data_IF_996106342932
#
_entry.id   IF_996106342932
#
_cell.length_a   1.000
_cell.length_b   1.000
_cell.length_c   1.000
_cell.angle_alpha   90.00
_cell.angle_beta   90.00
_cell.angle_gamma   90.00
#
_symmetry.space_group_name_H-M   'P 1'
#
loop_
_entity.id
_entity.type
_entity.pdbx_description
1 polymer ?
#
# COMPACT_ATOMS: atom_id res chain seq x y z
N UNK A 1 -29.81 -11.80 12.24
CA UNK A 1 -29.19 -12.48 12.09
C UNK A 1 -28.18 -13.38 11.56
N UNK A 2 -27.20 -12.72 10.74
CA UNK A 2 -25.79 -13.06 9.81
C UNK A 2 -24.82 -12.87 9.94
N UNK A 3 -23.81 -13.47 10.39
CA UNK A 3 -22.30 -13.43 10.47
C UNK A 3 -21.84 -12.32 9.95
N UNK A 4 -20.96 -11.10 9.90
CA UNK A 4 -20.72 -9.82 9.66
C UNK A 4 -19.50 -10.68 8.47
N UNK A 5 -19.56 -9.49 7.42
CA UNK A 5 -18.08 -10.49 6.33
C UNK A 5 -17.77 -9.00 6.30
N UNK A 6 -16.25 -9.44 6.06
CA UNK A 6 -15.01 -8.49 6.02
C UNK A 6 -14.79 -8.82 4.65
N UNK A 7 -14.42 -7.79 3.73
CA UNK A 7 -13.55 -7.76 2.49
C UNK A 7 -12.23 -7.16 2.41
N UNK A 8 -11.10 -8.33 2.51
CA UNK A 8 -10.11 -7.94 2.50
C UNK A 8 -9.25 -8.24 3.73
N UNK A 9 -7.81 -8.63 3.50
CA UNK A 9 -7.35 -9.34 5.02
C UNK A 9 -6.20 -8.53 4.99
N UNK A 10 -6.20 -7.77 4.46
CA UNK A 10 -4.71 -6.57 5.21
C UNK A 10 -4.83 -5.84 6.80
N UNK A 11 -4.14 -5.08 7.38
CA UNK A 11 -4.07 -4.63 8.68
C UNK A 11 -5.70 -4.43 8.64
N UNK A 12 -6.49 -3.35 7.79
CA UNK A 12 -8.05 -3.01 8.25
C UNK A 12 -8.53 -4.25 8.61
N UNK A 13 -8.90 -5.47 8.00
CA UNK A 13 -9.57 -6.17 7.66
C UNK A 13 -9.03 -7.15 8.80
N UNK A 14 -8.14 -7.69 8.99
CA UNK A 14 -7.87 -8.31 9.99
C UNK A 14 -8.25 -7.79 11.31
N UNK A 15 -7.96 -6.54 11.73
CA UNK A 15 -8.23 -5.99 13.50
C UNK A 15 -9.71 -5.73 13.22
N UNK A 16 -10.20 -5.81 12.15
CA UNK A 16 -12.05 -5.54 11.74
C UNK A 16 -12.19 -6.59 12.77
N UNK A 17 -12.22 -8.27 11.90
CA UNK A 17 -11.94 -9.35 12.18
C UNK A 17 -11.61 -9.87 13.27
N UNK A 18 -10.63 -9.40 14.03
CA UNK A 18 -9.83 -9.62 15.17
C UNK A 18 -10.75 -9.16 16.28
N UNK A 19 -11.19 -7.69 16.41
CA UNK A 19 -12.40 -7.30 17.46
C UNK A 19 -13.49 -8.02 17.61
N UNK A 20 -13.97 -7.73 16.21
CA UNK A 20 -15.56 -8.87 16.24
C UNK A 20 -15.16 -10.10 16.64
N UNK A 21 -14.10 -11.32 16.36
CA UNK A 21 -14.21 -12.49 16.89
C UNK A 21 -13.97 -12.18 18.55
N UNK A 22 -12.73 -11.36 18.82
CA UNK A 22 -12.96 -11.33 20.47
C UNK A 22 -14.50 -11.01 21.02
N UNK A 23 -15.09 -9.96 20.19
CA UNK A 23 -16.66 -10.18 20.98
C UNK A 23 -17.47 -10.85 20.60
N UNK A 24 -17.23 -12.11 19.89
CA UNK A 24 -18.48 -13.14 19.88
C UNK A 24 -19.13 -13.18 18.59
N UNK A 25 -19.05 -12.65 16.87
CA UNK A 25 -19.28 -12.07 16.05
C UNK A 25 -19.19 -13.10 15.42
N UNK A 26 -18.41 -13.80 15.65
CA UNK A 26 -17.64 -15.02 13.84
C UNK A 26 -17.41 -14.34 12.76
N UNK A 27 -16.39 -13.60 12.17
CA UNK A 27 -16.72 -12.84 11.37
C UNK A 27 -16.19 -13.68 10.16
N UNK A 28 -16.70 -13.76 9.01
CA UNK A 28 -16.44 -14.30 7.66
C UNK A 28 -15.42 -13.14 6.50
N UNK A 29 -14.19 -13.68 6.65
CA UNK A 29 -13.11 -12.53 6.00
C UNK A 29 -12.97 -13.17 4.67
N UNK A 30 -12.66 -12.25 3.99
CA UNK A 30 -13.06 -12.82 2.34
C UNK A 30 -11.67 -12.20 1.46
N UNK A 31 -10.92 -12.95 1.02
CA UNK A 31 -9.62 -12.35 0.46
C UNK A 31 -9.36 -13.07 -1.26
N UNK A 32 -9.59 -11.84 -2.16
CA UNK A 32 -9.16 -12.24 -3.42
C UNK A 32 -8.13 -13.17 -3.60
N UNK A 33 -7.03 -12.78 -2.69
CA UNK A 33 -5.63 -13.18 -3.49
C UNK A 33 -5.45 -14.76 -2.34
N UNK A 34 -4.44 -14.99 -2.71
CA UNK A 34 -3.63 -16.34 -1.48
C UNK A 34 -3.82 -16.30 -0.39
N UNK A 35 -3.36 -17.10 0.24
CA UNK A 35 -3.20 -17.56 1.91
C UNK A 35 -1.72 -17.26 1.61
N UNK A 36 -0.78 -16.47 2.88
CA UNK A 36 0.46 -16.11 2.60
C UNK A 36 1.75 -17.01 2.32
N UNK A 37 1.65 -17.97 2.57
CA UNK A 37 2.55 -19.28 2.12
C UNK A 37 2.65 -19.52 0.59
N UNK A 38 1.28 -19.18 -0.01
CA UNK A 38 1.13 -19.32 -1.33
C UNK A 38 1.68 -18.21 -2.27
N UNK A 39 1.07 -17.04 -1.80
CA UNK A 39 1.00 -15.65 -2.38
C UNK A 39 2.43 -15.12 -2.57
N UNK A 40 3.58 -15.91 -1.50
CA UNK A 40 5.12 -15.38 -1.39
C UNK A 40 5.37 -16.40 -2.88
N UNK A 41 5.15 -17.45 -2.67
CA UNK A 41 5.61 -18.14 -3.96
C UNK A 41 5.26 -17.58 -5.32
N UNK A 42 3.73 -17.04 -5.38
CA UNK A 42 3.24 -16.97 -6.63
C UNK A 42 4.09 -15.35 -7.14
N UNK A 43 3.85 -14.70 -5.73
CA UNK A 43 4.66 -13.27 -6.25
C UNK A 43 6.43 -13.29 -6.42
N UNK A 44 6.90 -14.29 -5.79
CA UNK A 44 8.17 -14.58 -6.13
C UNK A 44 8.67 -14.89 -7.31
N UNK A 45 7.41 -16.35 -7.95
CA UNK A 45 7.75 -16.82 -9.58
C UNK A 45 7.60 -15.26 -10.43
N UNK A 46 6.11 -14.30 -10.10
CA UNK A 46 6.43 -13.36 -10.56
C UNK A 46 7.59 -12.47 -10.82
N UNK A 47 8.37 -11.96 -9.97
CA UNK A 47 9.26 -11.45 -10.24
C UNK A 47 10.45 -12.20 -10.78
N UNK A 48 10.61 -13.11 -11.15
CA UNK A 48 11.61 -14.35 -11.96
C UNK A 48 10.87 -14.06 -12.93
N UNK A 49 9.58 -14.52 -13.34
CA UNK A 49 9.11 -14.61 -14.90
C UNK A 49 8.29 -13.77 -15.42
N UNK A 50 8.35 -12.33 -14.63
CA UNK A 50 7.12 -11.91 -15.28
C UNK A 50 5.80 -11.88 -15.42
N UNK A 51 5.52 -13.22 -14.92
CA UNK A 51 3.98 -13.44 -15.23
C UNK A 51 3.27 -13.49 -13.76
N UNK A 52 2.04 -12.24 -14.30
CA UNK A 52 1.78 -11.74 -12.80
C UNK A 52 0.39 -12.77 -12.91
N UNK A 53 0.13 -12.39 -11.51
CA UNK A 53 -1.35 -12.68 -11.10
C UNK A 53 -2.12 -11.82 -10.71
N UNK A 54 -3.20 -11.60 -11.67
CA UNK A 54 -3.81 -10.38 -10.65
C UNK A 54 -4.45 -10.07 -10.17
N UNK A 55 -4.99 -11.34 -9.44
CA UNK A 55 -5.76 -11.75 -7.85
C UNK A 55 -4.59 -11.86 -6.59
N UNK A 56 -3.76 -12.57 -6.82
CA UNK A 56 -2.23 -12.76 -5.95
C UNK A 56 -0.86 -12.02 -5.96
N UNK A 57 -0.36 -10.97 -5.88
CA UNK A 57 0.05 -10.16 -6.09
C UNK A 57 0.92 -9.55 -4.80
N UNK A 58 1.83 -8.33 -4.89
CA UNK A 58 2.05 -7.55 -4.06
C UNK A 58 1.37 -6.84 -3.11
N UNK A 59 0.07 -6.60 -4.19
CA UNK A 59 -0.90 -5.71 -4.00
C UNK A 59 -2.35 -6.16 -3.02
N UNK A 60 -2.82 -7.60 -3.61
CA UNK A 60 -3.78 -8.54 -3.48
C UNK A 60 -3.30 -9.61 -2.69
N UNK A 61 -3.76 -10.69 -1.64
CA UNK A 61 -3.07 -11.55 -0.90
C UNK A 61 -3.59 -11.16 0.71
N UNK A 62 -3.40 -12.53 1.16
CA UNK A 62 -3.28 -12.54 2.97
C UNK A 62 -2.64 -11.30 3.51
N UNK A 63 -3.34 -9.98 4.73
CA UNK A 63 -1.71 -9.57 5.15
C UNK A 63 -1.48 -8.37 4.02
N UNK A 64 -2.33 -8.43 3.18
CA UNK A 64 -2.71 -6.69 2.35
C UNK A 64 -0.98 -6.67 1.35
N UNK A 65 -1.37 -5.44 1.00
CA UNK A 65 0.23 -4.96 0.07
C UNK A 65 1.17 -4.53 1.58
N UNK A 66 0.83 -3.86 2.88
CA UNK A 66 2.00 -3.77 3.69
C UNK A 66 2.99 -5.37 3.94
N UNK A 67 2.52 -6.63 3.61
CA UNK A 67 3.18 -7.43 3.77
C UNK A 67 4.28 -7.48 2.90
N UNK A 68 4.47 -6.70 1.65
CA UNK A 68 5.51 -6.48 0.82
C UNK A 68 6.05 -5.52 1.14
N UNK A 69 5.93 -4.71 1.98
CA UNK A 69 6.62 -3.35 2.59
C UNK A 69 8.02 -3.38 3.42
N UNK A 70 8.69 -2.35 3.94
CA UNK A 70 9.42 -2.16 4.98
C UNK A 70 8.47 -2.63 6.04
N UNK A 71 7.48 -2.52 6.58
CA UNK A 71 6.75 -2.85 7.61
C UNK A 71 6.71 -1.55 8.32
N UNK A 72 6.80 -0.43 8.36
CA UNK A 72 6.71 1.07 9.26
C UNK A 72 5.41 0.87 9.92
N UNK A 73 5.44 0.88 10.94
CA UNK A 73 4.25 1.42 12.50
C UNK A 73 4.53 2.55 12.72
N UNK A 74 5.14 3.37 12.33
CA UNK A 74 4.62 5.27 12.53
C UNK A 74 3.36 5.29 11.91
N UNK A 75 2.62 6.55 12.65
CA UNK A 75 1.54 6.61 12.79
C UNK A 75 1.59 8.18 13.36
N UNK A 76 1.11 9.26 12.72
CA UNK A 76 0.63 10.62 12.95
C UNK A 76 -1.22 10.49 13.92
N UNK A 77 -1.86 9.39 13.99
CA UNK A 77 -3.12 9.03 14.53
C UNK A 77 -2.89 9.88 16.19
N UNK A 78 -3.86 10.05 16.66
CA UNK A 78 -3.59 10.60 18.11
C UNK A 78 -4.82 9.66 18.85
N UNK A 79 -4.35 8.72 19.09
CA UNK A 79 -5.03 7.39 20.22
C UNK A 79 -5.05 7.93 21.28
N UNK A 80 -6.48 8.29 21.64
CA UNK A 80 -7.10 8.39 22.90
C UNK A 80 -7.44 7.36 23.72
N UNK A 81 -7.32 6.10 23.00
CA UNK A 81 -8.54 4.96 23.43
C UNK A 81 -7.03 3.71 23.73
N UNK A 82 -5.81 4.16 22.97
CA UNK A 82 -4.69 2.92 23.08
C UNK A 82 -5.23 1.88 21.92
N UNK A 83 -5.81 2.19 20.71
CA UNK A 83 -5.96 1.06 19.69
C UNK A 83 -4.44 0.83 19.26
N UNK A 84 -3.50 1.74 19.12
CA UNK A 84 -2.34 1.87 18.35
C UNK A 84 -1.21 0.69 19.61
N UNK A 85 -1.14 1.02 20.71
CA UNK A 85 -1.09 -0.11 22.00
C UNK A 85 -1.83 -1.62 21.56
N UNK A 86 -3.39 -1.48 21.40
CA UNK A 86 -3.61 -3.02 21.30
C UNK A 86 -3.01 -3.49 19.82
N UNK A 87 -2.80 -2.48 18.64
CA UNK A 87 -2.15 -3.35 17.54
C UNK A 87 -0.64 -3.36 17.75
N UNK A 88 0.20 -2.71 18.42
CA UNK A 88 1.65 -3.74 18.45
C UNK A 88 1.41 -4.78 19.35
N UNK A 89 0.64 -4.72 20.59
CA UNK A 89 1.04 -5.85 21.25
C UNK A 89 0.15 -6.96 20.84
N UNK A 90 -0.50 -7.08 19.85
CA UNK A 90 -1.55 -7.81 19.15
C UNK A 90 -0.14 -8.10 18.00
N UNK A 91 0.96 -7.45 17.47
CA UNK A 91 1.58 -7.72 16.70
C UNK A 91 2.55 -8.58 17.86
N UNK A 92 3.10 -8.17 18.62
CA UNK A 92 4.07 -9.14 19.32
C UNK A 92 3.42 -10.08 19.94
N UNK A 93 1.96 -10.53 20.32
CA UNK A 93 1.31 -11.80 20.76
C UNK A 93 1.58 -12.83 19.36
N UNK A 94 1.05 -12.17 18.27
CA UNK A 94 1.62 -12.93 16.83
C UNK A 94 3.08 -13.36 16.01
N UNK A 95 4.44 -12.61 17.14
CA UNK A 95 5.61 -13.24 16.53
C UNK A 95 6.43 -11.65 16.09
N UNK A 96 5.56 -10.59 16.02
CA UNK A 96 6.61 -9.12 16.30
C UNK A 96 8.20 -9.42 17.26
N UNK A 97 8.95 -8.73 16.95
CA UNK A 97 9.87 -8.34 17.99
C UNK A 97 9.30 -7.29 18.99
N UNK A 98 9.29 -7.41 20.38
CA UNK A 98 9.12 -6.89 21.43
C UNK A 98 9.77 -5.47 21.40
N UNK A 99 10.61 -4.98 20.41
CA UNK A 99 11.16 -3.77 20.65
C UNK A 99 10.36 -2.59 19.83
N UNK A 100 9.37 -3.17 19.25
CA UNK A 100 8.41 -2.25 18.02
C UNK A 100 7.42 -1.52 19.19
N UNK A 101 7.21 -2.23 20.59
CA UNK A 101 6.29 -1.63 21.86
C UNK A 101 7.31 0.02 22.06
N UNK A 102 8.68 -0.22 22.24
CA UNK A 102 9.32 1.24 22.98
C UNK A 102 10.27 1.65 21.98
N UNK A 103 10.29 1.50 20.70
CA UNK A 103 11.16 1.95 19.68
C UNK A 103 10.13 3.40 18.76
N UNK A 104 10.88 4.63 19.04
CA UNK A 104 10.16 6.07 18.18
C UNK A 104 10.00 5.70 17.37
N UNK A 105 10.10 4.80 16.09
CA UNK A 105 10.31 4.20 14.41
C UNK A 105 10.08 3.30 14.53
N UNK A 106 9.40 2.63 14.98
CA UNK A 106 9.13 0.79 15.06
C UNK A 106 8.88 0.46 13.27
N UNK A 107 9.51 -0.60 13.05
CA UNK A 107 9.21 -1.67 11.66
C UNK A 107 9.25 -2.74 11.73
N UNK A 108 8.57 -4.03 11.28
CA UNK A 108 8.62 -4.93 11.36
C UNK A 108 9.72 -5.94 10.30
N UNK A 109 9.66 -5.26 9.07
CA UNK A 109 10.26 -5.79 7.96
C UNK A 109 9.55 -7.11 7.31
N UNK A 110 9.18 -7.73 5.80
CA UNK A 110 8.68 -8.35 5.00
C UNK A 110 8.92 -9.52 5.56
N UNK A 111 9.79 -10.07 5.61
CA UNK A 111 10.28 -11.49 6.16
C UNK A 111 9.53 -11.52 7.23
N UNK A 112 9.69 -11.07 8.66
CA UNK A 112 9.10 -11.37 9.57
C UNK A 112 7.85 -11.14 9.66
N UNK A 113 7.22 -10.13 8.92
CA UNK A 113 5.34 -9.95 8.66
C UNK A 113 4.74 -11.11 8.24
N UNK A 114 5.00 -11.89 7.40
CA UNK A 114 4.60 -12.76 6.91
C UNK A 114 4.14 -13.83 8.03
N UNK A 115 4.83 -13.96 9.13
CA UNK A 115 4.36 -15.29 9.82
C UNK A 115 3.55 -14.52 11.20
N UNK A 116 3.67 -13.22 11.47
CA UNK A 116 2.84 -12.18 12.20
C UNK A 116 1.64 -12.21 11.56
N UNK A 117 1.21 -12.13 10.02
CA UNK A 117 0.06 -12.23 9.05
C UNK A 117 -0.43 -13.68 9.77
N UNK A 118 0.08 -14.45 9.39
CA UNK A 118 -0.38 -15.58 9.57
C UNK A 118 -0.79 -16.40 10.86
N UNK A 119 -0.16 -15.87 12.06
CA UNK A 119 -0.34 -15.92 13.90
C UNK A 119 -1.43 -15.13 13.85
N UNK A 120 -2.13 -14.21 13.15
CA UNK A 120 -3.15 -13.14 13.10
C UNK A 120 -4.57 -14.28 12.90
N UNK A 121 -4.26 -14.49 11.43
CA UNK A 121 -5.21 -15.55 11.11
C UNK A 121 -5.03 -16.68 11.95
N UNK A 122 -4.77 -17.33 12.64
CA UNK A 122 -4.72 -18.55 13.61
C UNK A 122 -5.66 -18.07 14.73
N UNK A 123 -5.25 -17.17 14.44
CA UNK A 123 -5.95 -16.26 16.31
C UNK A 123 -7.76 -16.23 16.63
N UNK A 124 -7.80 -15.18 14.66
CA UNK A 124 -8.83 -14.85 14.50
C UNK A 124 -9.94 -16.37 14.29
N UNK A 125 -9.05 -17.23 13.36
CA UNK A 125 -9.97 -18.23 13.68
C UNK A 125 -10.28 -19.32 14.60
N UNK A 126 -8.81 -19.35 15.27
CA UNK A 126 -9.41 -19.71 16.83
C UNK A 126 -10.87 -19.21 18.01
N UNK A 127 -10.94 -18.18 17.61
CA UNK A 127 -11.91 -17.32 18.05
C UNK A 127 -12.98 -17.61 17.26
N UNK A 128 -13.34 -18.10 16.44
CA UNK A 128 -14.87 -18.53 15.43
C UNK A 128 -14.66 -17.95 14.51
N UNK A 129 -13.87 -17.23 13.53
CA UNK A 129 -13.51 -16.71 12.59
C UNK A 129 -13.66 -17.83 11.54
N UNK A 130 -13.98 -17.32 10.11
CA UNK A 130 -13.82 -17.88 8.98
C UNK A 130 -12.72 -17.51 8.15
N UNK A 131 -12.02 -17.97 7.13
CA UNK A 131 -11.27 -17.37 6.16
C UNK A 131 -11.49 -18.00 4.56
N UNK A 132 -11.88 -17.50 3.77
CA UNK A 132 -11.93 -17.91 2.05
C UNK A 132 -10.86 -17.34 1.63
N UNK A 133 -10.00 -17.65 1.32
CA UNK A 133 -8.82 -17.22 0.12
C UNK A 133 -9.60 -17.29 -1.05
N UNK A 134 -8.48 -17.01 -2.12
CA UNK A 134 -9.20 -16.77 -3.87
C UNK A 134 -10.51 -16.30 -4.02
N UNK A 135 -10.90 -15.52 -3.27
CA UNK A 135 -12.48 -15.37 -3.34
C UNK A 135 -12.93 -13.69 -3.04
N UNK A 136 -12.81 -13.28 -4.94
CA UNK A 136 -13.45 -11.79 -5.10
C UNK A 136 -14.38 -11.79 -5.01
N UNK A 137 -14.34 -10.26 -4.11
CA UNK A 137 -16.09 -9.70 -4.32
C UNK A 137 -16.38 -8.85 -5.59
N UNK A 138 -17.42 -9.67 -5.85
CA UNK A 138 -17.74 -9.19 -7.78
C UNK A 138 -19.38 -8.70 -7.39
N UNK A 139 -19.67 -8.73 -6.10
CA UNK A 139 -21.40 -8.08 -6.46
C UNK A 139 -21.98 -7.91 -5.08
N UNK A 140 -23.03 -7.00 -4.80
CA UNK A 140 -23.15 -6.73 -3.32
C UNK A 140 -24.56 -6.89 -3.54
N UNK A 141 -25.62 -7.67 -2.86
CA UNK A 141 -27.18 -7.99 -2.93
C UNK A 141 -27.52 -6.63 -1.57
N UNK A 142 -28.43 -5.95 -2.51
CA UNK A 142 -29.38 -4.92 -1.67
C UNK A 142 -30.58 -4.61 -1.63
N UNK A 143 -31.28 -4.50 -0.74
CA UNK A 143 -33.02 -4.45 -0.77
C UNK A 143 -33.38 -3.10 0.16
N UNK A 144 -34.39 -2.51 -0.14
CA UNK A 144 -34.95 -1.40 0.51
C UNK A 144 -33.67 -0.30 1.02
N UNK A 145 -32.40 -0.34 0.27
CA UNK A 145 -31.12 0.48 0.49
C UNK A 145 -30.61 0.05 2.11
N UNK A 146 -30.51 -1.53 1.93
CA UNK A 146 -29.71 -2.61 3.45
C UNK A 146 -28.86 -3.18 2.34
N UNK A 147 -27.72 -3.40 2.51
CA UNK A 147 -26.93 -4.93 2.39
C UNK A 147 -27.90 -6.19 3.09
N UNK A 148 -28.04 -6.86 2.01
CA UNK A 148 -28.51 -8.70 1.70
C UNK A 148 -27.30 -9.82 1.77
N UNK A 149 -26.43 -9.14 1.38
CA UNK A 149 -25.39 -10.38 0.53
C UNK A 149 -24.48 -9.97 -0.08
N UNK A 150 -23.91 -10.56 -0.49
CA UNK A 150 -22.19 -10.66 -1.17
C UNK A 150 -22.08 -12.09 -2.26
N UNK A 151 -21.94 -11.41 -3.23
CA UNK A 151 -21.83 -12.17 -4.01
C UNK A 151 -20.03 -12.31 -4.50
N UNK A 152 -19.56 -13.55 -3.98
CA UNK A 152 -18.03 -13.74 -4.53
C UNK A 152 -17.87 -15.02 -5.84
N UNK A 153 -17.15 -14.32 -6.45
CA UNK A 153 -16.56 -15.22 -8.07
C UNK A 153 -17.53 -15.23 -8.56
N UNK A 154 -18.70 -14.48 -8.42
CA UNK A 154 -19.78 -14.58 -9.59
C UNK A 154 -20.61 -15.55 -9.55
N UNK A 155 -20.63 -16.11 -8.43
CA UNK A 155 -21.54 -17.19 -8.56
C UNK A 155 -21.93 -17.21 -6.75
N UNK A 156 -21.10 -17.83 -5.66
CA UNK A 156 -21.03 -17.63 -4.71
C UNK A 156 -21.99 -16.75 -4.15
N UNK A 157 -22.78 -16.99 -2.95
CA UNK A 157 -24.07 -15.81 -2.25
C UNK A 157 -23.43 -16.30 -0.92
N UNK A 158 -23.08 -14.64 -0.01
CA UNK A 158 -23.10 -14.83 1.63
C UNK A 158 -24.16 -13.81 2.25
N UNK A 159 -25.09 -14.36 2.59
CA UNK A 159 -25.97 -13.60 3.23
C UNK A 159 -25.31 -13.00 4.35
N UNK A 160 -25.66 -11.76 4.40
CA UNK A 160 -25.20 -10.64 5.58
C UNK A 160 -25.90 -9.57 5.69
N UNK A 161 -26.07 -8.48 6.76
CA UNK A 161 -26.69 -7.40 6.94
C UNK A 161 -25.40 -6.12 7.52
N UNK A 162 -24.23 -6.92 7.67
CA UNK A 162 -23.35 -6.58 7.96
C UNK A 162 -21.53 -6.35 7.05
N UNK A 163 -21.60 -5.85 6.29
CA UNK A 163 -20.28 -5.61 5.70
C UNK A 163 -19.09 -4.67 5.53
N UNK A 164 -17.85 -4.98 5.71
CA UNK A 164 -16.90 -4.21 6.22
C UNK A 164 -16.26 -4.25 4.93
N UNK A 165 -16.16 -2.98 4.27
CA UNK A 165 -15.30 -2.81 2.90
C UNK A 165 -13.90 -2.34 3.27
N UNK A 166 -12.41 -3.60 3.43
CA UNK A 166 -11.08 -3.38 3.87
C UNK A 166 -10.44 -3.66 2.35
N UNK A 167 -10.76 -2.86 1.08
CA UNK A 167 -10.53 -3.70 0.13
C UNK A 167 -9.07 -3.11 -0.61
N UNK A 168 -8.82 -2.41 0.05
CA UNK A 168 -7.39 -1.83 -0.13
C UNK A 168 -7.51 -0.29 -1.28
N UNK A 169 -6.32 0.40 -2.03
CA UNK A 169 -6.83 1.14 -2.90
C UNK A 169 -6.25 0.83 -3.91
N UNK A 170 -6.03 -0.70 -4.46
CA UNK A 170 -5.75 -1.51 -5.70
C UNK A 170 -6.52 -1.93 -6.38
N UNK A 171 -7.75 -2.36 -5.70
CA UNK A 171 -9.03 -3.10 -5.77
C UNK A 171 -9.83 -2.10 -6.82
N UNK A 172 -9.40 -1.93 -8.62
CA UNK A 172 -10.23 -1.02 -9.42
C UNK A 172 -11.52 -2.00 -9.45
N UNK A 173 -11.59 -3.05 -10.07
CA UNK A 173 -12.51 -3.77 -10.19
C UNK A 173 -13.99 -3.26 -9.16
N UNK A 174 -13.27 -3.77 -8.02
CA UNK A 174 -14.58 -3.60 -6.94
C UNK A 174 -14.86 -2.01 -6.61
N UNK A 175 -14.00 -0.85 -7.05
CA UNK A 175 -14.39 0.01 -6.62
C UNK A 175 -15.19 0.67 -8.03
N UNK A 176 -14.89 -0.18 -9.06
CA UNK A 176 -16.22 0.68 -10.20
C UNK A 176 -17.45 -0.55 -10.04
N UNK A 177 -17.40 -1.61 -9.36
CA UNK A 177 -18.39 -2.47 -9.13
C UNK A 177 -19.66 -1.62 -8.33
N UNK A 178 -19.03 -1.11 -7.18
CA UNK A 178 -19.36 0.15 -6.04
C UNK A 178 -19.86 0.93 -6.55
N UNK A 179 -19.46 1.76 -7.69
CA UNK A 179 -19.74 2.91 -8.24
C UNK A 179 -21.34 2.66 -9.15
N UNK A 180 -21.10 1.54 -9.73
CA UNK A 180 -22.37 1.28 -10.32
C UNK A 180 -23.70 1.02 -9.71
N UNK A 181 -23.11 0.54 -8.31
CA UNK A 181 -24.10 0.41 -7.78
C UNK A 181 -24.48 1.88 -6.83
N UNK A 182 -24.34 2.75 -7.06
CA UNK A 182 -24.70 4.03 -6.47
C UNK A 182 -24.19 4.13 -4.79
N UNK A 183 -22.97 3.38 -4.40
CA UNK A 183 -22.40 3.96 -3.36
C UNK A 183 -21.71 5.17 -3.49
N UNK A 184 -21.80 6.31 -2.60
CA UNK A 184 -21.44 7.44 -2.74
C UNK A 184 -19.81 7.51 -2.28
N UNK A 185 -19.23 7.89 -3.25
CA UNK A 185 -17.61 8.09 -3.10
C UNK A 185 -17.03 9.44 -3.94
N UNK A 186 -15.74 10.18 -3.81
CA UNK A 186 -15.81 11.41 -3.89
C UNK A 186 -14.25 10.85 -4.43
N UNK A 187 -13.81 11.81 -5.40
CA UNK A 187 -12.34 12.03 -5.74
C UNK A 187 -11.49 12.72 -4.83
N UNK A 188 -10.49 11.82 -5.07
CA UNK A 188 -9.35 12.14 -3.84
C UNK A 188 -8.12 12.97 -4.33
N UNK A 189 -7.19 13.49 -3.85
CA UNK A 189 -5.94 14.10 -4.43
C UNK A 189 -5.06 12.81 -3.60
N UNK A 190 -3.88 12.62 -4.59
CA UNK A 190 -2.67 11.73 -4.18
C UNK A 190 -1.38 12.56 -5.12
N UNK A 191 -0.57 11.22 -5.12
CA UNK A 191 0.74 11.49 -5.41
C UNK A 191 1.38 10.75 -6.57
N UNK A 192 2.54 11.11 -7.31
CA UNK A 192 2.86 10.19 -8.48
C UNK A 192 4.35 10.55 -8.54
N UNK A 193 5.12 9.75 -9.02
CA UNK A 193 6.48 10.13 -8.77
C UNK A 193 7.53 8.48 -9.53
N UNK A 194 8.50 8.98 -9.22
CA UNK A 194 9.82 7.65 -9.22
C UNK A 194 10.09 7.28 -7.89
N UNK A 195 10.58 6.10 -8.37
CA UNK A 195 11.52 5.81 -6.60
C UNK A 195 12.92 5.63 -7.40
N UNK A 196 14.02 6.54 -6.10
CA UNK A 196 14.92 6.60 -6.36
C UNK A 196 15.89 5.47 -5.40
N UNK A 197 16.80 4.85 -5.97
CA UNK A 197 17.87 4.17 -5.17
C UNK A 197 19.17 5.04 -5.11
N UNK A 198 19.49 4.90 -3.94
CA UNK A 198 20.74 5.21 -3.45
C UNK A 198 22.06 3.89 -2.72
N UNK A 199 22.92 3.97 -2.52
CA UNK A 199 23.64 3.21 -1.98
C UNK A 199 23.64 3.87 -0.43
N UNK A 200 23.21 2.77 0.52
CA UNK A 200 22.70 3.19 2.26
C UNK A 200 23.93 3.55 2.73
N UNK A 201 25.04 3.42 2.90
CA UNK A 201 26.46 3.94 3.08
C UNK A 201 26.13 5.58 3.11
N UNK A 202 26.36 5.70 1.78
CA UNK A 202 26.31 6.90 1.56
C UNK A 202 25.11 7.84 2.47
N UNK A 203 23.89 7.52 2.39
CA UNK A 203 23.31 8.18 3.06
C UNK A 203 23.52 8.03 4.63
N UNK A 204 23.64 6.86 5.15
CA UNK A 204 24.23 6.75 6.39
C UNK A 204 25.48 7.60 6.88
N UNK A 205 26.66 8.34 6.10
CA UNK A 205 27.60 9.04 6.39
C UNK A 205 26.87 10.06 6.59
N UNK A 206 25.85 10.71 5.39
CA UNK A 206 25.54 11.92 5.44
C UNK A 206 24.34 12.53 6.24
N UNK A 207 24.36 11.83 6.93
CA UNK A 207 22.90 11.50 7.79
C UNK A 207 23.76 11.31 9.66
N UNK A 208 24.90 10.73 9.83
CA UNK A 208 25.28 9.91 11.06
C UNK A 208 26.94 10.47 11.26
N UNK A 209 27.39 11.23 9.92
CA UNK A 209 28.88 11.52 10.40
C UNK A 209 29.34 10.01 10.46
N UNK A 210 31.03 10.67 11.20
CA UNK A 210 31.66 9.33 11.67
C UNK A 210 31.04 8.27 12.25
N UNK A 211 29.67 8.33 12.99
CA UNK A 211 28.97 7.56 13.58
C UNK A 211 28.51 6.93 12.98
N UNK A 212 28.10 6.70 11.99
CA UNK A 212 27.65 5.92 10.93
C UNK A 212 27.60 4.35 11.16
N UNK A 213 28.84 3.46 11.26
CA UNK A 213 28.74 2.32 11.50
C UNK A 213 28.21 1.68 12.90
N UNK A 214 27.96 2.51 13.56
CA UNK A 214 27.40 2.45 15.35
C UNK A 214 26.00 2.17 15.36
N UNK A 215 25.50 2.81 14.63
CA UNK A 215 23.82 3.15 14.06
C UNK A 215 23.13 2.11 13.01
N UNK A 216 22.07 2.05 13.08
CA UNK A 216 21.12 1.54 12.46
C UNK A 216 21.12 1.84 10.95
N UNK A 217 20.43 1.54 9.59
CA UNK A 217 20.74 2.34 8.64
C UNK A 217 19.42 3.17 8.80
N UNK A 218 20.25 4.33 7.98
CA UNK A 218 19.30 5.51 8.10
C UNK A 218 18.60 5.76 7.62
N UNK A 219 17.74 6.46 7.69
CA UNK A 219 16.10 6.54 7.48
C UNK A 219 15.78 8.31 6.96
N UNK A 220 15.15 8.67 5.78
CA UNK A 220 14.83 10.16 5.68
C UNK A 220 13.73 10.67 5.04
N UNK A 221 13.17 11.61 5.87
CA UNK A 221 11.82 12.50 5.56
C UNK A 221 12.34 13.28 4.98
N UNK A 222 11.89 13.78 3.52
CA UNK A 222 11.73 15.13 2.83
C UNK A 222 10.30 15.77 2.42
N UNK A 223 10.69 17.06 1.93
CA UNK A 223 9.43 17.90 1.43
C UNK A 223 9.95 18.93 1.01
N UNK A 224 9.56 19.24 -0.42
CA UNK A 224 9.85 20.30 -1.00
C UNK A 224 8.58 20.93 -2.01
N UNK A 225 8.82 22.52 -2.35
CA UNK A 225 7.74 22.67 -2.86
C UNK A 225 8.44 23.40 -4.41
N UNK A 226 7.73 22.65 -5.08
CA UNK A 226 8.43 23.25 -6.54
C UNK A 226 7.93 24.91 -7.59
N UNK A 227 8.76 25.27 -8.35
CA UNK A 227 8.38 26.87 -8.72
C UNK A 227 6.99 26.46 -9.57
N UNK A 228 6.54 25.42 -9.64
CA UNK A 228 5.00 25.38 -10.02
C UNK A 228 4.06 25.25 -9.40
N UNK A 229 5.01 25.54 -7.70
CA UNK A 229 3.96 25.35 -6.26
C UNK A 229 3.18 23.68 -6.34
N UNK A 230 3.88 22.93 -6.80
CA UNK A 230 3.29 21.28 -6.78
C UNK A 230 4.23 21.19 -5.07
N UNK A 231 3.45 20.05 -4.25
CA UNK A 231 4.20 19.84 -3.36
C UNK A 231 4.84 18.20 -3.80
N UNK A 232 6.72 18.02 -3.31
CA UNK A 232 7.02 16.99 -3.93
C UNK A 232 7.50 16.36 -2.65
N UNK A 233 7.37 15.07 -1.93
CA UNK A 233 8.13 14.52 -0.93
C UNK A 233 8.75 13.65 -1.21
N UNK A 234 9.23 12.67 0.10
CA UNK A 234 9.58 11.24 -0.47
C UNK A 234 8.45 10.28 0.36
N UNK A 235 8.30 9.09 -0.20
CA UNK A 235 7.38 8.64 0.50
C UNK A 235 8.01 6.79 0.21
N UNK A 236 7.66 6.59 1.95
CA UNK A 236 7.66 5.17 1.80
C UNK A 236 9.22 4.86 1.39
N UNK A 237 10.45 6.13 2.48
CA UNK A 237 11.21 4.86 2.20
C UNK A 237 12.08 3.83 2.57
N UNK A 238 12.59 3.03 2.17
CA UNK A 238 12.78 1.71 3.01
C UNK A 238 14.67 1.14 2.62
N UNK A 239 15.09 1.88 3.93
CA UNK A 239 16.39 1.46 4.35
C UNK A 239 16.66 0.20 4.18
N UNK A 240 18.50 -0.40 3.62
CA UNK A 240 18.75 -1.28 3.38
C UNK A 240 17.66 -2.31 2.32
N UNK A 241 17.05 -1.48 1.76
CA UNK A 241 15.77 -1.90 1.19
C UNK A 241 15.83 -2.69 -0.57
N UNK A 242 14.83 -3.01 -1.21
CA UNK A 242 14.48 -3.47 -2.71
C UNK A 242 13.54 -2.40 -3.39
N UNK A 243 13.75 -1.92 -4.20
CA UNK A 243 12.91 -2.08 -5.25
C UNK A 243 11.55 -3.05 -5.77
N UNK A 244 10.36 -2.69 -5.87
CA UNK A 244 9.79 -3.86 -6.04
C UNK A 244 8.79 -3.94 -7.29
N UNK A 245 8.39 -4.99 -8.25
CA UNK A 245 7.47 -4.69 -8.96
C UNK A 245 6.20 -4.98 -8.65
N UNK A 246 5.47 -4.27 -8.26
CA UNK A 246 4.32 -4.59 -7.39
C UNK A 246 2.91 -4.24 -8.14
N UNK A 247 2.71 -4.50 -9.77
CA UNK A 247 2.13 -4.68 -10.29
C UNK A 247 0.65 -5.39 -10.24
N UNK A 248 0.06 -5.21 -10.26
CA UNK A 248 -1.41 -6.32 -10.18
C UNK A 248 -2.79 -5.97 -11.03
N UNK A 249 -2.17 -5.40 -12.56
CA UNK A 249 -2.85 -5.06 -13.69
C UNK A 249 -2.09 -5.51 -14.42
N UNK A 250 -2.75 -6.54 -15.81
CA UNK A 250 -2.19 -7.13 -16.90
C UNK A 250 -1.49 -5.32 -17.52
N UNK A 251 -0.57 -5.53 -18.06
CA UNK A 251 0.21 -4.63 -19.18
C UNK A 251 -0.19 -3.28 -18.58
N UNK A 252 -0.36 -3.48 -17.05
CA UNK A 252 0.18 -2.17 -16.43
C UNK A 252 1.18 -2.30 -15.61
N UNK A 253 2.10 -1.50 -15.41
CA UNK A 253 3.38 -0.92 -14.30
C UNK A 253 3.63 -0.66 -13.29
N UNK A 254 3.33 -0.80 -11.85
CA UNK A 254 3.94 0.27 -10.53
C UNK A 254 4.80 -0.56 -9.87
N UNK A 255 5.51 0.37 -8.84
CA UNK A 255 6.28 -0.16 -8.52
C UNK A 255 6.41 0.34 -6.89
N UNK A 256 7.15 -0.27 -5.87
CA UNK A 256 7.19 -0.29 -4.66
C UNK A 256 8.83 -0.36 -3.90
N UNK A 257 8.52 -0.34 -2.64
CA UNK A 257 9.67 -0.27 -1.77
C UNK A 257 9.57 -1.53 -1.08
N UNK A 258 10.47 -2.31 -0.70
CA UNK A 258 10.16 -2.87 0.69
C UNK A 258 11.71 -3.35 1.81
N UNK A 259 11.90 -3.65 2.65
CA UNK A 259 13.33 -4.23 3.11
C UNK A 259 12.45 -5.22 3.83
N UNK A 260 13.85 -6.15 4.29
CA UNK A 260 13.69 -7.02 5.44
C UNK A 260 13.90 -6.57 6.93
N UNK A 261 13.51 -6.92 7.77
CA UNK A 261 13.63 -7.02 9.60
C UNK A 261 15.33 -5.99 9.47
N UNK A 262 16.33 -6.46 8.96
CA UNK A 262 17.74 -6.45 9.01
C UNK A 262 18.07 -4.97 8.47
N UNK A 263 17.70 -4.50 7.77
CA UNK A 263 17.34 -3.61 6.33
C UNK A 263 18.52 -3.98 5.86
N UNK A 264 19.91 -5.11 5.48
CA UNK A 264 20.72 -5.24 5.37
C UNK A 264 21.12 -5.47 3.70
N UNK A 265 20.33 -5.03 2.72
CA UNK A 265 20.46 -4.87 1.43
C UNK A 265 21.38 -3.70 1.36
N UNK A 266 22.17 -3.48 0.31
CA UNK A 266 22.97 -2.54 -0.08
C UNK A 266 22.11 -1.24 -0.50
N UNK A 267 21.27 -0.78 -1.36
CA UNK A 267 20.79 0.28 -1.10
C UNK A 267 19.72 0.66 -0.29
N UNK A 268 19.71 2.14 -0.02
CA UNK A 268 18.45 2.72 0.57
C UNK A 268 17.73 2.86 -0.69
N UNK A 269 16.17 3.02 -0.75
CA UNK A 269 15.08 3.79 -1.44
C UNK A 269 14.27 4.29 -0.81
N UNK A 270 13.51 4.93 -1.81
CA UNK A 270 12.40 5.85 -1.89
C UNK A 270 11.54 6.31 -2.78
N UNK A 271 10.47 6.38 -3.09
CA UNK A 271 9.53 7.33 -3.53
C UNK A 271 9.86 8.70 -3.44
N UNK A 272 10.17 9.68 -4.98
CA UNK A 272 9.66 10.57 -4.88
C UNK A 272 8.64 11.43 -5.89
N UNK A 273 8.10 11.52 -4.63
CA UNK A 273 6.32 12.16 -5.50
C UNK A 273 5.68 13.33 -5.51
N UNK A 274 5.18 13.70 -6.30
CA UNK A 274 4.32 14.94 -6.94
C UNK A 274 2.80 14.92 -6.54
N UNK A 275 2.26 15.93 -6.00
CA UNK A 275 1.13 16.33 -5.57
C UNK A 275 0.22 15.80 -7.05
N UNK A 276 -0.89 15.03 -7.28
CA UNK A 276 -1.92 15.84 -8.09
C UNK A 276 -3.45 15.63 -7.55
N UNK A 277 -4.29 15.92 -8.26
CA UNK A 277 -5.75 16.11 -7.77
C UNK A 277 -6.72 16.29 -8.81
N UNK A 278 -8.21 16.56 -8.10
CA UNK A 278 -8.86 16.81 -9.21
C UNK A 278 -9.01 17.82 -10.30
N UNK A 279 -7.98 18.59 -10.20
CA UNK A 279 -7.95 19.66 -11.37
C UNK A 279 -7.19 19.22 -12.43
N UNK A 280 -6.14 18.14 -12.11
CA UNK A 280 -5.31 17.42 -12.95
C UNK A 280 -6.12 16.18 -14.20
N UNK A 281 -7.03 15.19 -13.06
CA UNK A 281 -7.68 14.45 -13.67
C UNK A 281 -9.17 14.03 -13.80
N UNK A 282 -9.87 15.46 -13.37
CA UNK A 282 -10.84 15.39 -13.29
C UNK A 282 -11.81 14.74 -11.83
N UNK A 283 -13.12 15.96 -11.88
CA UNK A 283 -14.02 15.54 -10.82
C UNK A 283 -14.75 14.37 -10.23
N UNK A 284 -14.85 13.46 -11.68
CA UNK A 284 -15.54 12.35 -10.93
C UNK A 284 -14.85 11.21 -10.42
N UNK A 285 -15.45 10.70 -9.35
CA UNK A 285 -14.40 9.59 -8.33
C UNK A 285 -13.83 8.83 -8.97
N UNK A 286 -14.30 8.01 -10.29
CA UNK A 286 -13.21 7.19 -11.21
C UNK A 286 -11.89 7.57 -12.08
N UNK A 287 -11.67 9.23 -12.01
CA UNK A 287 -11.15 9.92 -12.68
C UNK A 287 -9.53 9.49 -12.46
N UNK A 288 -9.29 9.32 -11.03
CA UNK A 288 -7.86 9.17 -10.38
C UNK A 288 -7.28 8.09 -10.51
N UNK A 289 -8.83 7.37 -10.58
CA UNK A 289 -7.91 5.50 -11.42
C UNK A 289 -7.46 5.78 -12.72
N UNK A 290 -8.35 6.29 -13.37
CA UNK A 290 -7.65 6.27 -14.83
C UNK A 290 -6.58 7.04 -15.19
N UNK A 291 -6.48 7.75 -14.48
CA UNK A 291 -4.96 8.87 -14.13
C UNK A 291 -4.24 7.94 -13.87
N UNK A 292 -3.96 7.06 -12.83
CA UNK A 292 -2.95 6.36 -12.36
C UNK A 292 -2.64 4.91 -13.30
N UNK A 293 -3.96 4.70 -14.20
CA UNK A 293 -3.89 3.38 -15.11
C UNK A 293 -2.99 4.12 -16.57
N UNK A 294 -3.80 5.45 -16.62
CA UNK A 294 -2.77 5.99 -17.96
C UNK A 294 -1.25 6.10 -17.55
N UNK A 295 -0.43 6.30 -16.41
CA UNK A 295 0.87 6.38 -15.88
C UNK A 295 1.45 4.88 -15.69
N UNK A 296 0.45 3.48 -15.36
CA UNK A 296 1.02 2.43 -15.51
C UNK A 296 1.57 1.87 -16.56
N UNK A 297 0.28 1.86 -17.55
CA UNK A 297 0.28 1.72 -18.78
C UNK A 297 1.44 1.66 -19.52
N UNK A 298 1.69 3.62 -19.56
CA UNK A 298 3.08 3.84 -20.22
C UNK A 298 4.02 3.69 -19.17
N UNK A 299 4.31 3.41 -18.40
CA UNK A 299 5.98 2.96 -17.86
C UNK A 299 6.00 1.12 -18.18
N UNK A 300 4.59 0.42 -18.60
CA UNK A 300 4.85 -0.87 -18.71
C UNK A 300 4.89 -0.98 -20.44
N UNK A 301 4.63 0.33 -21.12
CA UNK A 301 5.16 0.20 -22.42
C UNK A 301 6.32 0.59 -22.83
N UNK A 302 6.93 1.29 -21.95
CA UNK A 302 8.64 1.92 -22.09
C UNK A 302 9.41 0.81 -21.53
N UNK A 303 8.94 0.00 -20.38
CA UNK A 303 10.11 -0.94 -19.92
C UNK A 303 9.62 -2.00 -20.40
N UNK A 304 9.11 -2.17 -22.02
CA UNK A 304 8.57 -3.40 -22.32
C UNK A 304 8.03 -4.64 -21.66
N UNK A 305 6.81 -4.12 -20.49
CA UNK A 305 6.67 -4.86 -19.57
C UNK A 305 7.68 -5.37 -18.46
N UNK A 306 8.69 -4.87 -18.16
CA UNK A 306 9.36 -4.52 -17.17
C UNK A 306 10.10 -3.66 -16.55
N UNK A 307 10.33 -2.99 -15.27
CA UNK A 307 10.16 -1.71 -14.53
C UNK A 307 11.67 -1.05 -15.48
N UNK A 308 10.85 0.47 -15.69
CA UNK A 308 11.48 1.05 -16.81
C UNK A 308 12.44 1.99 -15.51
N UNK A 309 13.42 2.04 -16.34
CA UNK A 309 14.83 2.35 -15.47
C UNK A 309 15.79 3.46 -15.83
N UNK A 310 15.77 4.82 -15.03
CA UNK A 310 16.98 5.47 -15.45
C UNK A 310 17.87 6.13 -14.46
N UNK A 311 18.80 6.67 -15.00
CA UNK A 311 19.96 7.08 -14.42
C UNK A 311 19.79 8.60 -14.07
N UNK A 312 19.74 9.26 -12.76
CA UNK A 312 19.65 10.10 -12.60
C UNK A 312 20.50 11.88 -13.59
N UNK A 313 21.47 11.44 -13.86
CA UNK A 313 21.87 12.24 -14.86
C UNK A 313 21.31 12.34 -16.09
N UNK A 314 21.03 11.31 -16.46
CA UNK A 314 20.01 10.81 -17.90
C UNK A 314 18.40 11.56 -17.84
N UNK A 315 18.03 11.30 -16.66
CA UNK A 315 16.64 12.02 -16.52
C UNK A 315 16.17 13.42 -16.47
N UNK A 316 17.46 13.88 -16.03
CA UNK A 316 17.76 15.26 -16.28
C UNK A 316 17.78 15.94 -17.82
N UNK A 317 18.38 14.99 -18.24
CA UNK A 317 18.93 15.41 -19.53
C UNK A 317 17.94 15.04 -21.10
N UNK A 318 16.48 14.31 -20.26
CA UNK A 318 15.65 13.62 -21.26
C UNK A 318 16.22 12.69 -21.91
N UNK A 319 17.43 11.98 -21.81
CA UNK A 319 17.82 10.79 -22.70
C UNK A 319 17.78 9.18 -21.92
N UNK A 320 17.66 8.14 -22.58
CA UNK A 320 17.97 6.59 -22.13
C UNK A 320 19.39 6.57 -21.39
N UNK A 321 19.15 5.68 -20.44
CA UNK A 321 20.55 5.43 -19.81
C UNK A 321 21.00 4.07 -20.60
N UNK A 322 22.31 3.98 -20.77
CA UNK A 322 22.61 2.68 -21.40
C UNK A 322 23.71 1.71 -20.25
N UNK A 323 24.26 2.15 -19.37
CA UNK A 323 24.78 1.28 -18.24
C UNK A 323 24.79 2.21 -16.83
N UNK A 324 24.61 1.12 -16.19
CA UNK A 324 24.59 1.76 -14.55
C UNK A 324 26.57 2.19 -14.08
N UNK A 325 25.96 2.98 -13.24
CA UNK A 325 27.23 4.03 -12.75
C UNK A 325 27.37 3.08 -11.32
N UNK A 326 27.93 4.16 -10.52
CA UNK A 326 28.41 3.87 -9.02
C UNK A 326 27.23 2.88 -8.15
N UNK A 327 26.19 3.39 -8.32
CA UNK A 327 25.03 2.61 -7.86
C UNK A 327 24.48 1.09 -8.67
N UNK A 328 24.53 0.21 -7.53
CA UNK A 328 24.13 -1.15 -7.96
C UNK A 328 22.56 -1.00 -8.17
N UNK A 329 22.19 -2.02 -9.04
CA UNK A 329 20.56 -2.15 -9.38
C UNK A 329 20.41 -2.90 -8.42
N UNK A 330 19.35 -2.98 -7.64
CA UNK A 330 18.56 -3.66 -7.00
C UNK A 330 16.88 -3.78 -6.43
N UNK A 331 16.80 -4.68 -7.13
CA UNK A 331 15.42 -4.93 -7.75
C UNK A 331 14.55 -6.43 -7.50
N UNK A 332 13.40 -6.14 -7.30
CA UNK A 332 13.16 -7.61 -7.08
C UNK A 332 11.66 -7.53 -8.73
N UNK A 333 12.15 -8.65 -9.49
CA UNK A 333 11.61 -8.63 -10.81
C UNK A 333 12.98 -7.77 -11.83
N UNK A 334 12.44 -7.70 -13.05
CA UNK A 334 13.40 -7.69 -14.38
C UNK A 334 13.03 -6.02 -14.90
N UNK A 335 14.18 -5.49 -15.29
CA UNK A 335 14.23 -3.71 -15.35
C UNK A 335 14.90 -4.15 -16.92
N UNK A 336 14.43 -2.18 -17.31
CA UNK A 336 14.95 -2.13 -18.63
C UNK A 336 14.96 -0.68 -18.83
N UNK A 337 16.28 -0.50 -19.39
CA UNK A 337 16.44 1.12 -19.34
C UNK A 337 15.55 1.56 -20.59
N UNK A 338 15.04 2.95 -20.13
CA UNK A 338 13.49 3.85 -20.34
C UNK A 338 14.18 5.02 -20.29
N UNK A 339 13.06 6.27 -20.79
CA UNK A 339 12.90 7.31 -20.27
C UNK A 339 12.09 8.19 -19.80
N UNK A 340 11.97 8.09 -18.47
CA UNK A 340 10.96 8.09 -17.24
C UNK A 340 10.50 9.59 -17.66
N UNK A 341 11.15 10.70 -18.78
CA UNK A 341 10.35 11.77 -19.03
C UNK A 341 8.56 11.49 -19.35
N UNK A 342 8.90 10.43 -20.49
CA UNK A 342 7.77 10.01 -21.32
C UNK A 342 6.31 9.18 -20.44
N UNK A 343 6.83 9.04 -19.31
CA UNK A 343 5.55 8.40 -18.15
C UNK A 343 4.62 9.85 -17.69
N UNK A 344 5.56 10.85 -17.52
CA UNK A 344 4.53 12.02 -16.98
C UNK A 344 4.32 13.22 -17.55
N UNK A 345 3.14 13.81 -17.32
CA UNK A 345 2.98 15.52 -17.32
C UNK A 345 4.55 16.25 -17.28
N UNK A 346 4.56 17.10 -17.86
CA UNK A 346 6.08 18.23 -17.82
C UNK A 346 5.33 18.67 -16.88
N UNK A 347 4.71 19.04 -15.68
CA UNK A 347 4.50 19.37 -14.99
C UNK A 347 4.96 18.56 -13.47
N UNK A 348 5.07 17.44 -13.87
CA UNK A 348 5.49 16.23 -12.84
C UNK A 348 6.55 16.37 -13.05
N UNK A 349 7.45 16.36 -14.23
CA UNK A 349 8.89 15.92 -14.56
C UNK A 349 9.34 17.54 -13.91
N UNK A 350 8.98 18.92 -13.89
CA UNK A 350 9.97 19.76 -13.59
C UNK A 350 9.56 19.28 -12.78
N UNK A 351 8.88 19.54 -11.44
CA UNK A 351 8.78 19.21 -10.04
C UNK A 351 9.73 18.43 -9.20
N UNK A 352 9.68 17.00 -9.97
CA UNK A 352 10.48 16.02 -10.00
C UNK A 352 12.18 16.20 -9.63
N UNK A 353 12.72 17.32 -11.06
CA UNK A 353 13.73 17.78 -11.29
C UNK A 353 14.27 18.52 -10.26
N UNK A 354 13.29 19.78 -9.90
CA UNK A 354 13.60 20.47 -9.27
C UNK A 354 13.96 19.73 -7.53
N UNK A 355 13.42 18.96 -7.53
CA UNK A 355 13.32 18.42 -5.92
C UNK A 355 14.88 17.93 -6.04
N UNK A 356 15.39 16.99 -6.78
CA UNK A 356 16.59 16.50 -6.49
C UNK A 356 17.50 17.13 -6.12
N UNK A 357 17.58 18.27 -7.10
CA UNK A 357 18.70 19.33 -6.33
C UNK A 357 18.65 19.78 -4.64
N UNK A 358 17.32 20.14 -4.49
CA UNK A 358 16.94 20.44 -3.31
C UNK A 358 17.09 19.85 -2.61
N UNK A 359 16.73 18.34 -2.20
CA UNK A 359 17.21 17.08 -1.47
C UNK A 359 18.62 16.81 -1.34
N UNK A 360 19.18 17.20 -2.33
CA UNK A 360 20.58 17.13 -2.58
C UNK A 360 21.64 17.86 -1.40
N UNK A 361 21.25 18.98 -1.51
CA UNK A 361 21.80 20.07 -0.49
C UNK A 361 20.77 19.75 1.03
N UNK A 362 20.16 18.70 1.43
CA UNK A 362 19.55 18.57 2.39
C UNK A 362 20.46 17.00 3.23
N UNK A 363 20.78 16.30 2.12
CA UNK A 363 21.31 15.05 2.38
C UNK A 363 22.33 14.92 1.37
N UNK A 364 23.40 14.78 1.55
CA UNK A 364 24.67 15.57 0.50
C UNK A 364 24.58 13.65 0.02
N UNK A 365 24.86 13.53 -1.27
CA UNK A 365 24.76 12.24 -2.21
C UNK A 365 22.94 12.06 -2.63
N UNK A 366 22.11 12.50 -2.34
CA UNK A 366 20.97 12.45 -2.89
C UNK A 366 20.81 12.32 -4.01
N UNK A 367 21.26 13.47 -4.75
CA UNK A 367 21.14 13.79 -5.93
C UNK A 367 22.22 13.31 -7.02
N UNK A 368 23.04 12.48 -6.31
CA UNK A 368 24.21 12.21 -7.11
C UNK A 368 23.88 11.35 -8.84
N UNK A 369 24.50 11.73 -9.48
CA UNK A 369 24.13 11.13 -10.96
C UNK A 369 23.97 10.32 -11.22
N UNK A 370 24.37 8.97 -10.63
CA UNK A 370 24.78 7.36 -10.64
C UNK A 370 23.44 6.80 -10.08
N UNK A 371 22.37 8.10 -9.28
CA UNK A 371 21.59 7.74 -8.37
C UNK A 371 20.40 6.47 -9.51
N UNK A 372 19.48 5.18 -9.02
CA UNK A 372 18.74 5.23 -10.41
C UNK A 372 17.21 4.87 -10.17
N UNK A 373 16.98 5.94 -10.66
CA UNK A 373 15.51 6.09 -10.80
C UNK A 373 14.81 5.13 -11.75
N UNK A 374 13.59 4.90 -10.73
CA UNK A 374 12.38 4.00 -11.61
C UNK A 374 11.04 3.94 -11.72
N UNK A 375 10.40 3.84 -12.56
CA UNK A 375 8.53 4.28 -12.78
C UNK A 375 7.96 3.00 -12.53
N UNK A 376 6.55 3.30 -12.47
CA UNK A 376 6.29 4.50 -11.88
C UNK A 376 5.55 4.21 -10.60
N UNK A 377 5.54 5.12 -9.45
CA UNK A 377 5.37 5.45 -8.01
C UNK A 377 3.91 5.96 -8.40
N UNK A 378 2.81 5.27 -8.32
CA UNK A 378 1.68 5.62 -8.47
C UNK A 378 0.64 5.61 -7.66
N UNK A 379 0.68 4.55 -6.39
CA UNK A 379 -0.43 3.83 -5.52
C UNK A 379 0.34 4.59 -4.24
N UNK A 380 0.12 5.42 -4.53
CA UNK A 380 0.97 6.38 -3.18
C UNK A 380 -0.23 6.26 -1.83
N UNK A 381 -1.85 6.89 -2.36
CA UNK A 381 -3.18 6.76 -1.58
C UNK A 381 -4.11 6.17 -2.41
N UNK A 382 -5.28 5.95 -1.79
CA UNK A 382 -6.64 5.89 -2.64
C UNK A 382 -6.81 7.17 -3.23
N UNK A 383 -6.87 6.63 -4.31
CA UNK A 383 -7.51 8.29 -5.66
C UNK A 383 -8.87 8.38 -5.24
N UNK A 384 -9.58 7.39 -4.51
CA UNK A 384 -11.02 7.65 -4.41
C UNK A 384 -11.75 7.30 -2.78
N UNK A 385 -12.37 8.23 -2.22
CA UNK A 385 -12.80 7.94 -1.14
C UNK A 385 -14.26 7.19 -0.85
N UNK A 386 -14.61 6.36 -0.60
CA UNK A 386 -15.78 5.85 -0.27
C UNK A 386 -16.44 6.74 0.73
N UNK A 387 -17.45 7.01 0.66
CA UNK A 387 -18.37 8.00 2.17
C UNK A 387 -18.74 7.42 2.84
N UNK A 388 -18.62 7.53 4.41
CA UNK A 388 -19.28 7.10 5.47
C UNK A 388 -19.46 7.97 6.50
N UNK A 389 -20.38 8.11 7.28
CA UNK A 389 -21.01 9.25 8.31
C UNK A 389 -20.24 9.05 9.38
N UNK A 390 -20.39 9.26 10.16
CA UNK A 390 -20.13 9.43 12.16
C UNK A 390 -19.72 8.38 12.39
N UNK A 391 -21.32 7.34 12.13
CA UNK A 391 -20.81 5.91 12.42
C UNK A 391 -20.26 4.86 11.88
N UNK A 392 -19.43 5.39 10.82
CA UNK A 392 -18.53 4.61 9.81
C UNK A 392 -19.60 4.03 8.90
N UNK A 393 -20.66 3.99 8.27
CA UNK A 393 -21.88 3.52 7.68
C UNK A 393 -21.61 4.82 6.48
N UNK A 394 -21.96 3.81 4.96
CA UNK A 394 -21.87 4.53 3.84
C UNK A 394 -23.75 4.93 3.73
N UNK A 395 -23.85 5.47 2.89
CA UNK A 395 -25.07 5.60 2.25
C UNK A 395 -26.17 4.44 1.89
N UNK A 396 -25.53 3.34 1.90
CA UNK A 396 -26.40 2.02 2.04
C UNK A 396 -26.07 1.23 3.01
N UNK A 397 -27.11 1.56 4.01
CA UNK A 397 -27.02 0.62 5.09
C UNK A 397 -26.45 -0.71 5.12
N UNK A 398 -25.55 -1.19 6.31
CA UNK A 398 -25.10 -2.27 6.83
C UNK A 398 -23.44 -2.24 6.02
N UNK A 399 -23.35 -1.44 5.12
CA UNK A 399 -21.96 -1.29 4.82
C UNK A 399 -20.78 -0.47 5.16
N UNK A 400 -19.97 -0.97 5.92
CA UNK A 400 -18.92 0.54 6.32
C UNK A 400 -17.56 0.09 5.75
N UNK A 401 -17.44 1.28 5.17
CA UNK A 401 -16.15 1.69 4.42
C UNK A 401 -15.02 1.88 5.68
N UNK A 402 -13.73 1.11 4.98
CA UNK A 402 -12.41 1.21 6.10
C UNK A 402 -11.53 1.67 5.39
N UNK A 403 -10.38 1.60 5.77
CA UNK A 403 -9.25 1.78 5.21
C UNK A 403 -8.83 0.84 3.46
N UNK A 404 -7.76 1.86 2.84
CA UNK A 404 -8.20 1.63 1.56
C UNK A 404 -9.15 2.64 0.37
N UNK A 405 -10.31 2.47 1.42
CA UNK A 405 -11.67 3.68 0.80
C UNK A 405 -11.03 5.12 1.06
N UNK A 406 -10.26 5.38 1.01
CA UNK A 406 -9.47 6.69 0.59
C UNK A 406 -9.52 7.67 2.79
N UNK A 407 -9.42 7.05 3.60
CA UNK A 407 -9.74 7.51 4.98
C UNK A 407 -8.07 7.01 5.82
N UNK A 408 -7.35 6.04 5.40
CA UNK A 408 -5.82 6.19 6.01
C UNK A 408 -5.27 5.51 5.24
N UNK A 409 -3.67 5.23 5.37
CA UNK A 409 -2.35 4.92 4.96
C UNK A 409 -1.95 4.04 5.69
N UNK A 410 -0.72 3.08 5.29
CA UNK A 410 -0.32 2.87 6.38
C UNK A 410 -0.51 1.31 7.55
N UNK A 411 0.31 0.45 8.06
CA UNK A 411 0.03 -0.61 8.71
C UNK A 411 -0.54 -0.18 9.78
N UNK A 412 -0.70 0.56 10.60
CA UNK A 412 -0.77 0.97 12.33
C UNK A 412 -2.04 1.53 11.33
N UNK A 413 -2.50 2.95 10.83
CA UNK A 413 -3.22 3.42 10.79
C UNK A 413 -4.54 2.66 10.54
N UNK A 414 -4.46 1.98 9.29
CA UNK A 414 -5.26 0.74 8.83
C UNK A 414 -5.87 0.13 9.73
N UNK A 415 -5.39 -0.55 10.09
CA UNK A 415 -5.28 -1.38 11.75
C UNK A 415 -6.29 -0.59 12.41
N UNK A 416 -6.24 0.74 12.99
CA UNK A 416 -6.59 1.28 13.77
C UNK A 416 -8.25 1.50 13.34
N UNK A 417 -8.42 1.65 12.10
CA UNK A 417 -9.28 1.98 11.47
C UNK A 417 -10.06 0.49 11.45
N UNK A 418 -9.69 -0.43 11.04
CA UNK A 418 -10.46 -1.64 10.97
C UNK A 418 -10.76 -2.05 12.69
N UNK A 419 -9.83 -1.55 13.80
CA UNK A 419 -10.54 -1.72 15.04
C UNK A 419 -12.25 -0.77 15.28
N UNK A 420 -12.16 0.96 14.70
CA UNK A 420 -12.61 1.81 15.12
C UNK A 420 -14.18 1.22 14.56
N UNK A 421 -14.34 0.66 13.35
CA UNK A 421 -15.08 0.37 12.63
C UNK A 421 -15.58 -0.82 13.25
N UNK A 422 -15.15 -2.15 13.61
CA UNK A 422 -15.64 -3.04 14.73
C UNK A 422 -16.10 -2.66 16.11
N UNK A 423 -15.90 -1.63 16.66
CA UNK A 423 -16.42 -0.98 17.76
C UNK A 423 -17.89 -0.42 17.40
N UNK A 424 -17.82 0.35 16.12
CA UNK A 424 -19.18 1.10 15.87
C UNK A 424 -20.47 -0.12 15.65
N UNK A 425 -19.86 -1.29 14.75
CA UNK A 425 -20.63 -2.37 14.51
C UNK A 425 -21.06 -3.11 15.94
N UNK A 426 -20.18 -3.65 17.08
CA UNK A 426 -20.55 -3.95 18.17
C UNK A 426 -21.38 -3.25 19.09
N UNK A 427 -21.53 -1.71 19.24
CA UNK A 427 -22.59 -0.56 19.55
C UNK A 427 -23.41 -0.90 18.88
N UNK A 428 -23.61 -1.44 17.78
CA UNK A 428 -24.80 -1.37 16.86
C UNK A 428 -25.72 -2.67 16.85
N UNK A 429 -25.00 -3.78 16.97
CA UNK A 429 -25.05 -5.15 17.01
C UNK A 429 -25.15 -6.07 17.82
N UNK A 430 -26.13 -7.25 17.97
CA UNK A 430 -25.38 -8.60 18.90
C UNK A 430 -24.91 -9.40 18.35
N UNK A 431 -23.90 -9.87 19.17
CA UNK A 431 -23.33 -11.31 18.53
C UNK A 431 -24.34 -12.06 17.87
N UNK A 432 -23.74 -12.77 17.51
CA UNK A 432 -24.75 -13.86 16.45
C UNK A 432 -24.58 -15.27 17.72
N UNK A 433 -25.67 -15.44 17.79
CA UNK A 433 -25.62 -16.85 19.44
C UNK A 433 -25.26 -18.19 18.31
#
# INVERSE_FOLDING_TARGET
>A
DYRPVVVGSGPCGLFAALILAENGYKPIVIERGEKIDDRVKTVQKFWDSNVLNPNSNVSFGEGGAGTFSDGKLNTLVNDKFCRIKKVFETFVECGAPEEILYLQKPHIGTNVLRNVVKNLENKIVSLGGTFYFNSTLTDILTDANHVMGVKINDNDIIDTSVLILAIGHSARDTFEMLYKKNVSMSAKPFAVGVRIQHNQVEIDKAQYGKFYKELHPASYKLTFTASNKRGVYSFCMCPGGYVVNASSICNHLAINGMSNHERDSENANSAIVVTVGPSDFGDNPMDGIKFQEKLEKKAYELGRGQIPVQLLKDYRKNRISSSFGSVNPIFKGNYNFADLNLIFPDYVNQALKESMDYFDKKIHGFGNDDSILAGVESRTSSPVRIERDENFVSNILGIYPGEGAGYSGGITTSAVDGIKVAEKIIQRYKPFN
#
